data_IF_644697389898
#
_entry.id   IF_644697389898
#
_cell.length_a   1.000
_cell.length_b   1.000
_cell.length_c   1.000
_cell.angle_alpha   90.00
_cell.angle_beta   90.00
_cell.angle_gamma   90.00
#
_symmetry.space_group_name_H-M   'P 1'
#
loop_
_entity.id
_entity.type
_entity.pdbx_description
1 polymer ?
#
# COMPACT_ATOMS: atom_id res chain seq x y z
N UNK A 1 77.55 -13.79 -10.23
CA UNK A 1 76.04 -14.19 -9.51
C UNK A 1 75.85 -14.16 -8.13
N UNK A 2 76.60 -15.77 -7.84
CA UNK A 2 76.66 -16.05 -6.41
C UNK A 2 77.84 -14.91 -5.52
N UNK A 3 78.37 -14.69 -5.72
CA UNK A 3 79.37 -13.38 -4.94
C UNK A 3 78.21 -12.23 -4.46
N UNK A 4 76.99 -11.48 -5.26
CA UNK A 4 76.19 -10.69 -4.98
C UNK A 4 75.38 -11.47 -3.94
N UNK A 5 74.52 -12.83 -4.38
CA UNK A 5 73.80 -13.35 -3.38
C UNK A 5 74.59 -13.12 -2.43
N UNK A 6 75.88 -13.80 -2.11
CA UNK A 6 76.28 -13.62 -0.82
C UNK A 6 76.23 -12.63 -0.13
N UNK A 7 76.94 -11.40 -0.71
CA UNK A 7 77.09 -10.39 -0.18
C UNK A 7 76.12 -9.70 0.27
N UNK A 8 74.71 -10.20 -0.32
CA UNK A 8 73.03 -9.38 0.46
C UNK A 8 72.46 -10.23 1.50
N UNK A 9 72.74 -11.57 1.37
CA UNK A 9 72.16 -12.25 2.51
C UNK A 9 73.13 -12.35 3.94
N UNK A 10 74.10 -11.70 3.81
CA UNK A 10 75.20 -10.87 4.56
C UNK A 10 74.32 -10.16 5.34
N UNK A 11 74.54 -8.93 4.06
CA UNK A 11 73.65 -7.45 4.69
C UNK A 11 71.99 -7.75 5.32
N UNK A 12 71.27 -8.91 5.18
CA UNK A 12 70.01 -8.63 5.51
C UNK A 12 70.40 -9.54 6.60
N UNK A 13 71.15 -10.20 7.53
CA UNK A 13 71.26 -10.67 8.83
C UNK A 13 70.68 -12.60 9.23
N UNK A 14 70.68 -12.86 7.46
CA UNK A 14 70.23 -14.32 6.99
C UNK A 14 71.16 -15.42 6.48
N UNK A 15 71.76 -15.29 7.92
CA UNK A 15 73.03 -16.37 7.79
C UNK A 15 73.13 -17.87 8.18
N UNK A 16 71.38 -17.80 8.64
CA UNK A 16 70.82 -19.87 8.25
C UNK A 16 70.49 -20.08 6.92
N UNK A 17 71.37 -21.53 6.76
CA UNK A 17 69.93 -22.21 5.82
C UNK A 17 68.80 -22.65 6.67
N UNK A 18 67.94 -22.22 6.20
CA UNK A 18 66.27 -22.78 7.14
C UNK A 18 66.17 -24.17 6.39
N UNK A 19 65.78 -24.66 6.94
CA UNK A 19 64.75 -25.88 6.23
C UNK A 19 64.34 -26.04 5.03
N UNK A 20 65.15 -27.01 4.31
CA UNK A 20 64.19 -27.15 2.68
C UNK A 20 62.59 -27.08 2.95
N UNK A 21 62.25 -27.76 3.62
CA UNK A 21 60.44 -27.59 3.47
C UNK A 21 59.75 -26.69 3.66
N UNK A 22 60.27 -25.57 4.49
CA UNK A 22 59.59 -24.35 4.63
C UNK A 22 59.68 -23.25 3.38
N UNK A 23 60.76 -23.28 2.86
CA UNK A 23 61.25 -22.84 1.66
C UNK A 23 60.50 -23.21 0.36
N UNK A 24 59.72 -24.21 0.44
CA UNK A 24 59.36 -24.48 -0.68
C UNK A 24 57.59 -23.93 -0.25
N UNK A 25 57.28 -24.07 0.97
CA UNK A 25 55.77 -23.55 1.08
C UNK A 25 55.80 -21.79 0.97
N UNK A 26 56.68 -21.69 1.50
CA UNK A 26 56.61 -19.87 1.42
C UNK A 26 56.87 -19.57 0.00
N UNK A 27 57.64 -20.05 -1.11
CA UNK A 27 57.84 -19.92 -2.75
C UNK A 27 56.26 -19.93 -3.02
N UNK A 28 55.53 -20.97 -2.87
CA UNK A 28 54.16 -21.81 -3.10
C UNK A 28 52.98 -20.86 -2.77
N UNK A 29 53.08 -20.26 -1.69
CA UNK A 29 52.27 -19.49 -1.41
C UNK A 29 52.42 -17.53 -1.67
N UNK A 30 53.74 -17.45 -1.97
CA UNK A 30 54.32 -16.33 -2.58
C UNK A 30 53.43 -16.16 -4.28
N UNK A 31 53.81 -17.56 -4.63
CA UNK A 31 53.23 -17.80 -6.25
C UNK A 31 52.51 -17.79 -6.50
N UNK A 32 51.74 -18.39 -5.85
CA UNK A 32 49.58 -18.43 -5.67
C UNK A 32 49.15 -16.97 -5.35
N UNK A 33 50.27 -16.36 -4.65
CA UNK A 33 49.49 -14.88 -4.59
C UNK A 33 49.72 -13.80 -5.23
N UNK A 34 50.54 -14.02 -6.23
CA UNK A 34 51.09 -13.37 -7.22
C UNK A 34 50.30 -13.72 -8.20
N UNK A 35 49.65 -14.84 -8.90
CA UNK A 35 48.72 -15.60 -9.85
C UNK A 35 47.29 -14.54 -9.85
N UNK A 36 46.77 -14.66 -8.03
CA UNK A 36 46.15 -14.34 -7.77
C UNK A 36 45.67 -12.60 -7.93
N UNK A 37 46.47 -12.07 -8.04
CA UNK A 37 46.51 -10.97 -7.99
C UNK A 37 46.92 -10.44 -9.43
N UNK A 38 47.35 -11.15 -10.27
CA UNK A 38 47.86 -10.46 -11.38
C UNK A 38 46.50 -11.08 -12.25
N UNK A 39 45.35 -12.04 -11.84
CA UNK A 39 44.13 -12.64 -12.39
C UNK A 39 43.23 -10.94 -12.05
N UNK A 40 43.06 -10.78 -10.93
CA UNK A 40 41.95 -9.60 -10.88
C UNK A 40 43.14 -8.67 -11.15
N UNK A 41 44.18 -7.75 -11.54
CA UNK A 41 44.55 -7.27 -12.55
C UNK A 41 43.98 -7.23 -13.96
N UNK A 42 44.49 -8.54 -14.56
CA UNK A 42 43.90 -8.47 -15.81
C UNK A 42 42.59 -8.18 -15.33
N UNK A 43 41.72 -8.49 -14.67
CA UNK A 43 40.30 -8.05 -15.08
C UNK A 43 39.97 -6.51 -15.03
N UNK A 44 40.29 -6.10 -14.17
CA UNK A 44 39.93 -4.92 -14.26
C UNK A 44 40.58 -3.87 -15.59
N UNK A 45 41.79 -4.46 -16.00
CA UNK A 45 42.59 -4.11 -17.37
C UNK A 45 41.28 -4.17 -18.84
N UNK A 46 41.06 -5.67 -18.37
CA UNK A 46 39.30 -5.72 -19.77
C UNK A 46 38.84 -4.82 -19.22
N UNK A 47 38.12 -4.75 -18.15
CA UNK A 47 37.01 -4.24 -17.80
C UNK A 47 37.16 -2.53 -17.98
N UNK A 48 38.58 -2.18 -18.29
CA UNK A 48 38.74 -0.89 -18.73
C UNK A 48 38.48 -0.53 -19.82
N UNK A 49 39.19 -1.68 -20.51
CA UNK A 49 38.88 -1.39 -21.82
C UNK A 49 37.81 -1.69 -22.74
N UNK A 50 37.04 -2.47 -22.19
CA UNK A 50 35.23 -2.31 -22.30
C UNK A 50 34.71 -1.16 -22.49
N UNK A 51 34.69 -0.27 -21.40
CA UNK A 51 34.66 0.70 -21.19
C UNK A 51 34.99 2.04 -22.13
N UNK A 52 36.57 1.91 -22.51
CA UNK A 52 36.43 2.39 -23.28
C UNK A 52 36.33 2.59 -24.79
N UNK A 53 35.72 1.47 -25.37
CA UNK A 53 35.60 0.97 -26.39
C UNK A 53 33.77 1.16 -26.51
N UNK A 54 33.33 1.02 -25.62
CA UNK A 54 31.70 1.93 -25.15
C UNK A 54 31.68 3.14 -25.32
N UNK A 55 32.45 4.08 -24.76
CA UNK A 55 32.68 5.15 -25.02
C UNK A 55 33.23 5.66 -26.30
N UNK A 56 34.43 4.97 -27.45
CA UNK A 56 35.24 5.36 -28.10
C UNK A 56 33.39 5.23 -29.36
N UNK A 57 32.44 4.13 -29.22
CA UNK A 57 31.14 3.46 -29.67
C UNK A 57 29.91 4.86 -29.56
N UNK A 58 30.02 5.07 -28.79
CA UNK A 58 29.15 6.69 -28.29
C UNK A 58 29.38 7.64 -29.46
N UNK A 59 30.85 7.91 -28.77
CA UNK A 59 31.44 9.51 -29.94
C UNK A 59 31.57 9.00 -31.42
N UNK A 60 32.01 8.15 -31.80
CA UNK A 60 31.74 7.90 -33.04
C UNK A 60 30.59 8.15 -33.76
N UNK A 61 29.73 7.50 -33.13
CA UNK A 61 28.45 7.56 -33.81
C UNK A 61 27.35 9.17 -33.24
N UNK A 62 28.02 9.95 -32.12
CA UNK A 62 27.88 10.91 -32.19
C UNK A 62 28.57 12.60 -33.55
N UNK A 63 29.73 11.72 -33.64
CA UNK A 63 30.67 12.30 -34.85
C UNK A 63 30.02 12.13 -36.11
N UNK A 64 29.57 10.98 -36.54
CA UNK A 64 29.21 10.48 -37.96
C UNK A 64 27.84 11.18 -38.41
N UNK A 65 27.10 11.71 -36.79
CA UNK A 65 25.65 12.22 -37.38
C UNK A 65 25.65 13.78 -37.27
N UNK A 66 26.94 15.05 -37.15
CA UNK A 66 27.45 16.03 -36.90
C UNK A 66 28.16 16.63 -38.03
N UNK A 67 27.46 16.93 -39.02
CA UNK A 67 28.04 17.48 -40.59
C UNK A 67 28.38 19.18 -40.17
N UNK A 68 28.02 19.42 -39.09
CA UNK A 68 28.43 20.86 -38.85
C UNK A 68 29.44 20.86 -37.53
N UNK A 69 31.08 20.72 -37.60
CA UNK A 69 31.44 21.37 -36.97
C UNK A 69 31.85 21.86 -36.67
N UNK A 70 31.33 23.25 -37.24
CA UNK A 70 31.53 24.70 -37.39
C UNK A 70 30.71 25.70 -36.52
N UNK A 71 29.67 25.46 -36.10
CA UNK A 71 28.80 25.73 -35.40
C UNK A 71 29.04 26.29 -34.19
N UNK A 72 29.02 28.04 -33.97
CA UNK A 72 29.51 28.09 -32.73
C UNK A 72 28.38 27.50 -31.87
N UNK A 73 29.17 27.11 -30.34
CA UNK A 73 28.53 27.01 -29.17
C UNK A 73 27.49 27.95 -29.25
N UNK A 74 26.19 27.18 -29.07
CA UNK A 74 25.11 27.88 -28.78
C UNK A 74 24.91 28.95 -27.56
N UNK A 75 24.54 30.41 -28.08
CA UNK A 75 24.56 31.13 -26.93
C UNK A 75 26.36 32.29 -27.02
N UNK A 76 26.86 31.85 -27.54
CA UNK A 76 28.04 31.99 -28.00
C UNK A 76 28.71 32.92 -29.40
N UNK A 77 29.16 33.49 -29.33
CA UNK A 77 29.67 34.01 -30.99
C UNK A 77 30.96 33.10 -31.11
N UNK A 78 31.16 33.14 -32.67
CA UNK A 78 32.55 32.47 -33.09
C UNK A 78 34.06 33.18 -32.21
N UNK A 79 33.74 34.16 -32.07
CA UNK A 79 35.49 34.70 -31.37
C UNK A 79 35.64 34.55 -29.67
N UNK A 80 34.05 34.62 -29.04
CA UNK A 80 34.48 34.06 -28.10
C UNK A 80 34.45 32.50 -27.69
N UNK A 81 33.97 31.57 -28.78
CA UNK A 81 34.09 30.20 -28.46
C UNK A 81 36.05 29.34 -28.84
N UNK A 82 36.89 30.39 -29.31
CA UNK A 82 37.88 30.42 -29.40
C UNK A 82 38.73 31.31 -28.63
N UNK A 83 37.90 32.08 -27.12
CA UNK A 83 39.21 32.65 -26.11
C UNK A 83 38.51 31.63 -24.98
N UNK A 84 39.48 31.70 -24.24
CA UNK A 84 39.69 30.64 -23.30
C UNK A 84 39.00 31.16 -22.16
N UNK A 85 39.12 32.61 -21.65
CA UNK A 85 38.50 32.94 -20.52
C UNK A 85 36.67 33.07 -20.62
N UNK A 86 36.51 33.48 -22.17
CA UNK A 86 35.27 33.64 -22.51
C UNK A 86 34.31 32.21 -22.32
N UNK A 87 35.28 31.06 -22.42
CA UNK A 87 34.55 29.64 -22.63
C UNK A 87 34.71 29.09 -21.08
N UNK A 88 35.56 29.65 -20.15
CA UNK A 88 35.37 29.01 -18.79
C UNK A 88 34.25 30.49 -17.95
N UNK A 89 33.83 31.13 -18.56
CA UNK A 89 33.46 32.11 -17.83
C UNK A 89 31.65 31.64 -18.78
N UNK A 90 31.73 31.11 -19.99
CA UNK A 90 30.22 30.63 -20.24
C UNK A 90 30.00 29.12 -19.64
N UNK A 91 31.11 28.49 -19.04
CA UNK A 91 31.14 27.20 -18.05
C UNK A 91 30.36 27.49 -17.34
N UNK A 92 31.08 28.62 -16.45
CA UNK A 92 30.63 28.59 -14.71
C UNK A 92 28.82 28.97 -15.67
N UNK A 93 28.64 29.68 -15.94
CA UNK A 93 26.83 30.39 -16.51
C UNK A 93 26.48 28.80 -16.83
N UNK A 94 26.56 27.98 -17.27
CA UNK A 94 25.73 27.19 -17.18
C UNK A 94 25.76 25.92 -16.33
N UNK A 95 26.85 26.00 -15.69
CA UNK A 95 26.58 25.37 -14.18
C UNK A 95 25.81 25.63 -13.41
N UNK A 96 25.54 27.08 -13.38
CA UNK A 96 25.36 27.73 -12.41
C UNK A 96 23.71 28.03 -12.50
N UNK A 97 23.45 27.96 -14.10
CA UNK A 97 22.00 27.82 -14.60
C UNK A 97 21.35 26.36 -14.40
N UNK A 98 22.16 25.25 -14.72
CA UNK A 98 22.26 24.23 -14.26
C UNK A 98 21.77 23.62 -12.87
N UNK A 99 22.58 24.07 -11.43
CA UNK A 99 21.96 24.22 -10.65
C UNK A 99 20.75 24.52 -10.08
N UNK A 100 20.70 26.18 -10.42
CA UNK A 100 19.39 26.44 -10.27
C UNK A 100 17.98 25.82 -11.17
N UNK A 101 18.16 25.26 -12.39
CA UNK A 101 17.11 24.46 -12.84
C UNK A 101 16.85 23.49 -12.13
N UNK A 102 17.81 22.98 -11.91
CA UNK A 102 17.51 21.38 -10.91
C UNK A 102 17.08 22.10 -9.37
N UNK A 103 17.27 22.63 -8.94
CA UNK A 103 16.86 23.81 -7.92
C UNK A 103 15.31 23.77 -8.15
N UNK A 104 14.71 24.42 -8.74
CA UNK A 104 13.52 25.02 -9.15
C UNK A 104 13.06 23.37 -9.51
N UNK A 105 13.53 22.59 -10.27
CA UNK A 105 12.32 21.73 -10.53
C UNK A 105 12.23 20.26 -9.19
N UNK A 106 13.13 20.52 -8.04
CA UNK A 106 13.00 20.03 -6.74
C UNK A 106 12.67 20.75 -6.02
N UNK A 107 12.05 22.14 -6.04
CA UNK A 107 11.17 22.73 -5.27
C UNK A 107 9.79 22.92 -5.65
N UNK A 108 9.54 23.39 -6.90
CA UNK A 108 8.68 24.21 -7.29
C UNK A 108 7.31 23.24 -8.44
N UNK A 109 8.23 22.01 -9.21
CA UNK A 109 7.84 20.57 -10.49
C UNK A 109 7.67 19.55 -9.29
N UNK A 110 5.97 19.35 -9.45
CA UNK A 110 5.54 18.48 -8.94
C UNK A 110 5.72 17.06 -9.81
N UNK A 111 6.14 16.23 -9.98
CA UNK A 111 6.45 15.42 -10.64
C UNK A 111 5.08 14.34 -11.48
N UNK A 112 4.89 14.66 -12.13
CA UNK A 112 3.57 14.44 -13.22
C UNK A 112 3.03 12.70 -12.28
N UNK A 113 3.56 12.26 -11.98
CA UNK A 113 3.19 10.85 -11.32
C UNK A 113 2.52 10.61 -10.18
N UNK A 114 3.49 11.50 -9.42
CA UNK A 114 2.94 12.30 -7.62
C UNK A 114 1.50 12.44 -8.13
N UNK A 115 1.49 13.97 -9.21
CA UNK A 115 0.21 14.28 -9.06
C UNK A 115 -1.24 13.12 -9.54
N UNK A 116 -0.85 12.23 -10.49
CA UNK A 116 -1.68 11.64 -10.98
C UNK A 116 -1.98 10.28 -9.85
N UNK A 117 -0.97 9.96 -9.02
CA UNK A 117 -1.17 9.11 -8.20
C UNK A 117 -2.15 9.45 -7.14
N UNK A 118 -1.87 10.44 -6.57
CA UNK A 118 -3.03 11.97 -5.50
C UNK A 118 -4.14 11.96 -5.91
N UNK A 119 -4.21 12.02 -7.62
CA UNK A 119 -5.92 12.02 -8.19
C UNK A 119 -6.10 10.87 -8.45
N UNK A 120 -5.90 9.48 -8.39
CA UNK A 120 -6.45 8.05 -8.43
C UNK A 120 -6.69 7.98 -6.92
N UNK A 121 -5.78 8.31 -5.82
CA UNK A 121 -6.37 8.44 -4.17
C UNK A 121 -7.55 9.03 -3.86
N UNK A 122 -7.48 10.14 -4.62
CA UNK A 122 -9.04 11.43 -4.15
C UNK A 122 -10.00 10.86 -4.68
N UNK A 123 -9.89 10.19 -6.27
CA UNK A 123 -11.25 9.27 -6.82
C UNK A 123 -11.16 8.39 -5.82
N UNK A 124 -10.59 7.58 -5.27
CA UNK A 124 -10.98 6.24 -4.40
C UNK A 124 -11.53 6.89 -3.25
N UNK A 125 -10.75 7.48 -2.76
CA UNK A 125 -11.52 8.64 -1.29
C UNK A 125 -13.13 8.63 -1.85
N UNK A 126 -13.36 9.52 -2.48
CA UNK A 126 -14.74 9.87 -2.96
C UNK A 126 -15.39 8.77 -3.41
N UNK A 127 -15.07 7.51 -3.84
CA UNK A 127 -15.88 6.54 -4.06
C UNK A 127 -16.46 5.79 -2.57
N UNK A 128 -15.14 6.12 -1.93
CA UNK A 128 -15.63 5.23 -0.37
C UNK A 128 -16.68 6.13 0.29
N UNK A 129 -16.25 7.63 0.29
CA UNK A 129 -17.18 8.29 0.81
C UNK A 129 -18.71 8.55 0.73
N UNK A 130 -19.22 8.35 -0.68
CA UNK A 130 -20.22 8.01 -1.25
C UNK A 130 -20.87 6.97 -1.13
N UNK A 131 -20.11 5.55 -1.11
CA UNK A 131 -20.84 4.22 -0.28
C UNK A 131 -21.04 4.78 0.88
N UNK A 132 -20.20 5.12 1.91
CA UNK A 132 -20.57 5.10 3.15
C UNK A 132 -21.79 6.25 3.77
N UNK A 133 -21.90 7.64 2.67
CA UNK A 133 -23.37 8.33 2.77
C UNK A 133 -24.52 7.40 2.51
N UNK A 134 -24.51 6.54 1.60
CA UNK A 134 -25.73 5.74 0.73
C UNK A 134 -25.73 4.88 1.89
N UNK A 135 -24.94 4.16 2.98
CA UNK A 135 -25.13 3.32 4.12
C UNK A 135 -25.13 3.87 4.93
N UNK A 136 -25.05 5.17 5.63
CA UNK A 136 -25.45 5.98 6.21
C UNK A 136 -26.76 6.30 6.53
N UNK A 137 -26.98 6.85 5.40
CA UNK A 137 -28.73 6.89 5.54
C UNK A 137 -29.57 5.86 5.28
N UNK A 138 -29.03 4.79 5.01
CA UNK A 138 -29.95 3.40 5.13
C UNK A 138 -29.75 3.14 6.35
N UNK A 139 -28.79 3.56 7.28
CA UNK A 139 -29.03 3.44 8.95
C UNK A 139 -29.75 4.32 9.47
N UNK A 140 -29.63 5.23 9.26
CA UNK A 140 -30.53 6.37 10.14
C UNK A 140 -31.88 5.99 9.55
N UNK A 141 -32.10 5.48 8.60
CA UNK A 141 -33.39 5.03 8.05
C UNK A 141 -34.43 3.96 9.30
N UNK A 142 -33.25 2.89 9.08
CA UNK A 142 -34.05 1.96 9.74
C UNK A 142 -33.70 1.96 11.85
N UNK A 143 -32.78 2.82 11.99
CA UNK A 143 -32.73 3.74 13.99
C UNK A 143 -34.32 4.20 13.99
N UNK A 144 -34.25 5.14 12.60
CA UNK A 144 -36.20 5.77 12.72
C UNK A 144 -37.27 4.70 12.87
N UNK A 145 -37.10 4.02 12.26
CA UNK A 145 -38.13 2.91 12.07
C UNK A 145 -37.99 1.73 13.41
N UNK A 146 -36.60 1.60 13.76
CA UNK A 146 -36.58 0.81 15.03
C UNK A 146 -37.49 2.01 16.56
N UNK A 147 -37.09 3.11 16.34
CA UNK A 147 -37.48 3.70 16.95
C UNK A 147 -38.95 3.75 17.46
N UNK A 148 -39.81 4.04 16.14
CA UNK A 148 -41.26 4.07 16.20
C UNK A 148 -41.65 3.11 16.06
N UNK A 149 -41.27 2.15 15.73
CA UNK A 149 -41.97 0.30 16.95
C UNK A 149 -41.75 0.37 17.83
N UNK A 150 -40.34 0.74 18.41
CA UNK A 150 -40.19 0.10 19.91
C UNK A 150 -41.17 1.48 20.34
N UNK A 151 -41.30 2.50 20.30
CA UNK A 151 -42.59 3.64 20.70
C UNK A 151 -43.62 3.02 21.00
N UNK A 152 -44.46 2.30 19.74
CA UNK A 152 -45.13 1.77 19.66
C UNK A 152 -45.88 1.06 20.49
N UNK A 153 -44.70 -0.09 20.65
CA UNK A 153 -44.82 -1.35 21.56
C UNK A 153 -44.92 -1.05 22.85
N UNK A 154 -44.07 -0.65 23.35
CA UNK A 154 -43.73 0.33 24.82
C UNK A 154 -45.16 0.69 25.01
N UNK A 155 -46.18 1.55 24.41
CA UNK A 155 -46.99 2.22 24.60
C UNK A 155 -48.27 1.32 24.65
N UNK A 156 -48.04 0.25 23.84
CA UNK A 156 -48.76 -0.81 24.00
C UNK A 156 -48.71 -1.76 25.47
N UNK A 157 -47.42 -2.32 25.65
CA UNK A 157 -47.36 -2.67 26.79
C UNK A 157 -47.50 -2.00 27.82
N UNK A 158 -47.36 -0.59 28.06
CA UNK A 158 -48.36 0.15 29.49
C UNK A 158 -49.66 0.39 29.05
N UNK A 159 -50.27 0.20 28.32
CA UNK A 159 -51.89 0.14 28.23
C UNK A 159 -51.90 -1.61 28.40
N UNK A 160 -51.61 -2.64 28.97
CA UNK A 160 -51.88 -3.69 29.50
C UNK A 160 -52.77 -4.33 28.17
N UNK A 161 -52.29 -4.48 27.31
CA UNK A 161 -52.53 -5.32 26.21
C UNK A 161 -54.03 -4.77 25.45
N UNK A 162 -54.66 -3.85 26.08
CA UNK A 162 -55.70 -3.44 25.91
C UNK A 162 -56.08 -2.85 24.34
N UNK A 163 -55.38 -2.93 24.21
CA UNK A 163 -55.41 -2.24 22.09
C UNK A 163 -55.41 -3.89 21.48
N UNK A 164 -56.12 -4.10 20.75
CA UNK A 164 -55.59 -5.75 19.56
C UNK A 164 -54.66 -5.59 18.76
N UNK A 165 -54.07 -6.51 19.54
CA UNK A 165 -52.64 -6.90 18.17
C UNK A 165 -52.42 -6.67 17.15
N UNK A 166 -53.99 -6.71 16.60
CA UNK A 166 -54.28 -6.75 15.25
C UNK A 166 -54.02 -5.39 14.17
N UNK A 167 -54.73 -4.08 15.51
CA UNK A 167 -54.59 -2.90 15.27
C UNK A 167 -53.15 -2.50 15.57
N UNK A 168 -52.17 -2.98 16.38
CA UNK A 168 -51.09 -2.51 16.64
C UNK A 168 -50.31 -2.95 15.10
N UNK A 169 -50.19 -4.03 14.57
CA UNK A 169 -49.62 -4.31 13.44
C UNK A 169 -49.95 -3.64 12.47
N UNK A 170 -51.06 -3.24 12.35
CA UNK A 170 -51.65 -2.03 11.18
C UNK A 170 -50.93 -1.18 11.17
N UNK A 171 -50.65 -0.57 12.48
CA UNK A 171 -49.84 0.57 12.70
C UNK A 171 -48.64 0.59 11.89
N UNK A 172 -48.05 -0.88 12.84
CA UNK A 172 -46.37 -1.09 12.67
C UNK A 172 -46.30 -1.48 10.73
N UNK A 173 -47.53 -2.08 10.14
CA UNK A 173 -47.54 -2.26 8.86
C UNK A 173 -47.70 -0.54 8.31
N UNK A 174 -48.03 0.19 8.59
CA UNK A 174 -48.46 1.87 8.03
C UNK A 174 -46.88 2.11 7.99
N UNK A 175 -46.39 2.09 9.37
CA UNK A 175 -45.14 2.57 9.41
C UNK A 175 -43.96 2.16 8.34
N UNK A 176 -44.24 0.61 7.99
CA UNK A 176 -43.02 -0.03 7.08
C UNK A 176 -43.97 0.50 5.99
N UNK A 177 -44.52 1.26 5.50
CA UNK A 177 -45.18 1.80 4.00
C UNK A 177 -44.60 3.12 4.02
N UNK A 178 -44.48 3.95 5.17
CA UNK A 178 -43.61 5.55 5.14
C UNK A 178 -42.61 5.45 5.03
N UNK A 179 -41.80 4.23 5.35
CA UNK A 179 -40.20 4.41 5.48
C UNK A 179 -40.09 3.28 4.47
N UNK A 180 -40.43 2.69 3.56
CA UNK A 180 -40.19 1.63 2.32
C UNK A 180 -38.77 2.58 1.42
N UNK A 181 -38.18 2.10 1.67
CA UNK A 181 -37.21 2.02 0.52
C UNK A 181 -36.39 0.89 1.37
N UNK A 182 -36.87 -0.17 0.33
CA UNK A 182 -36.05 -1.92 0.46
C UNK A 182 -36.61 -2.74 1.78
N UNK A 183 -37.80 -3.15 0.85
CA UNK A 183 -38.21 -4.53 1.30
C UNK A 183 -37.32 -5.76 0.62
N UNK A 184 -36.09 -5.36 1.57
CA UNK A 184 -34.82 -6.63 1.26
C UNK A 184 -35.46 -8.19 1.65
N UNK A 185 -35.67 -8.60 0.39
CA UNK A 185 -36.10 -9.72 0.14
C UNK A 185 -35.82 -11.38 0.65
N UNK A 186 -36.39 -12.17 2.20
CA UNK A 186 -35.96 -12.46 2.82
C UNK A 186 -35.54 -12.06 4.08
N UNK A 187 -35.36 -10.76 4.74
CA UNK A 187 -34.93 -10.17 5.94
C UNK A 187 -36.98 -10.57 7.03
N UNK A 188 -36.53 -11.25 8.08
CA UNK A 188 -37.80 -11.54 8.95
C UNK A 188 -38.02 -9.92 9.59
N UNK A 189 -39.51 -9.55 9.81
CA UNK A 189 -40.45 -8.29 9.99
C UNK A 189 -39.63 -8.12 11.69
N UNK A 190 -39.27 -6.85 11.79
CA UNK A 190 -38.54 -6.18 13.09
C UNK A 190 -39.43 -6.76 14.65
N UNK A 191 -40.76 -7.14 14.23
CA UNK A 191 -41.49 -7.60 15.31
C UNK A 191 -41.18 -9.29 15.30
N UNK A 192 -41.08 -9.91 14.49
CA UNK A 192 -40.56 -11.30 14.91
C UNK A 192 -39.12 -11.50 15.73
N UNK A 193 -38.22 -10.54 15.62
CA UNK A 193 -36.64 -10.09 15.71
C UNK A 193 -37.22 -10.19 17.62
N UNK A 194 -37.90 -8.75 17.79
CA UNK A 194 -38.44 -8.70 19.03
C UNK A 194 -38.86 -10.13 19.95
N UNK A 195 -39.68 -10.79 19.45
CA UNK A 195 -40.27 -11.80 19.85
C UNK A 195 -39.32 -13.13 20.13
N UNK A 196 -38.75 -13.17 19.20
CA UNK A 196 -37.40 -14.06 19.34
C UNK A 196 -36.38 -13.48 20.70
N UNK A 197 -36.14 -12.31 20.65
CA UNK A 197 -35.38 -11.56 21.90
C UNK A 197 -36.29 -11.93 22.77
N UNK A 198 -37.50 -11.64 23.23
CA UNK A 198 -38.14 -11.97 24.34
C UNK A 198 -38.04 -13.28 24.68
N UNK A 199 -38.34 -14.16 23.83
CA UNK A 199 -38.07 -15.33 23.97
C UNK A 199 -36.90 -15.96 24.51
N UNK A 200 -35.78 -15.59 23.93
CA UNK A 200 -34.70 -15.71 24.17
C UNK A 200 -34.20 -15.45 25.44
N UNK A 201 -34.08 -14.20 26.34
CA UNK A 201 -34.04 -13.40 26.90
C UNK A 201 -34.80 -14.24 28.08
N UNK A 202 -36.26 -14.46 28.32
CA UNK A 202 -37.24 -15.07 29.09
C UNK A 202 -36.56 -16.57 29.28
N UNK A 203 -36.00 -17.79 28.17
CA UNK A 203 -35.53 -18.70 28.60
C UNK A 203 -33.88 -19.02 29.63
N UNK A 204 -33.23 -17.42 28.86
CA UNK A 204 -32.24 -17.12 29.58
C UNK A 204 -31.78 -17.15 30.97
N UNK A 205 -32.69 -16.39 31.64
CA UNK A 205 -33.27 -15.68 32.95
C UNK A 205 -35.01 -17.28 33.35
N UNK A 206 -35.15 -18.05 32.93
CA UNK A 206 -35.84 -18.89 33.10
C UNK A 206 -37.04 -18.09 34.21
N UNK A 207 -37.85 -16.97 33.17
CA UNK A 207 -39.07 -16.43 33.87
C UNK A 207 -39.92 -16.34 32.66
N UNK A 208 -41.08 -17.50 32.91
CA UNK A 208 -42.43 -17.52 32.50
C UNK A 208 -42.66 -15.51 31.76
N UNK A 209 -42.81 -15.93 29.97
CA UNK A 209 -43.51 -15.07 29.55
C UNK A 209 -44.87 -14.91 29.88
N UNK A 210 -45.45 -13.71 30.15
CA UNK A 210 -47.07 -13.28 29.87
C UNK A 210 -47.88 -14.98 28.55
N UNK A 211 -48.79 -15.25 29.40
CA UNK A 211 -49.58 -15.95 27.99
C UNK A 211 -50.53 -15.25 27.01
N UNK A 212 -50.50 -13.73 27.56
CA UNK A 212 -51.15 -13.27 26.72
C UNK A 212 -49.82 -12.83 25.32
N UNK A 213 -49.02 -12.28 25.84
CA UNK A 213 -47.68 -11.79 25.21
C UNK A 213 -47.32 -13.54 24.20
N UNK A 214 -46.95 -14.57 25.08
CA UNK A 214 -46.53 -15.21 24.34
C UNK A 214 -47.40 -16.20 23.53
N UNK A 215 -48.67 -15.73 23.37
CA UNK A 215 -49.91 -16.17 22.55
C UNK A 215 -49.64 -15.10 21.17
N UNK A 216 -49.45 -13.98 21.29
CA UNK A 216 -49.22 -12.84 19.83
C UNK A 216 -47.60 -13.32 19.46
N UNK A 217 -46.91 -13.22 20.27
CA UNK A 217 -45.26 -14.31 19.71
C UNK A 217 -45.54 -14.98 19.17
N UNK A 218 -46.25 -16.46 19.72
CA UNK A 218 -46.61 -17.51 18.42
C UNK A 218 -47.82 -16.90 17.44
N UNK A 219 -48.55 -16.00 17.16
CA UNK A 219 -49.40 -15.61 15.98
C UNK A 219 -48.71 -14.48 15.01
N UNK A 220 -47.31 -14.09 15.90
CA UNK A 220 -46.42 -13.36 14.63
C UNK A 220 -45.57 -14.51 14.05
N UNK A 221 -45.10 -15.50 14.76
CA UNK A 221 -43.94 -16.52 14.20
C UNK A 221 -45.13 -17.24 13.22
N UNK A 222 -46.52 -17.46 13.40
CA UNK A 222 -47.43 -18.21 12.05
C UNK A 222 -47.26 -17.16 10.87
N UNK A 223 -47.59 -15.80 10.97
CA UNK A 223 -47.90 -14.93 10.36
C UNK A 223 -46.42 -14.91 9.36
N UNK A 224 -45.59 -15.13 9.63
CA UNK A 224 -43.99 -14.89 8.87
C UNK A 224 -43.66 -16.54 8.41
N UNK A 225 -44.58 -17.86 8.27
CA UNK A 225 -44.18 -18.76 8.44
C UNK A 225 -42.70 -19.67 8.85
N UNK A 226 -42.15 -18.70 9.85
CA UNK A 226 -41.33 -19.45 10.74
C UNK A 226 -41.64 -20.06 12.18
N UNK A 227 -42.60 -21.33 11.09
CA UNK A 227 -42.45 -22.81 11.95
C UNK A 227 -41.80 -23.57 13.07
N UNK A 228 -40.23 -23.34 12.32
CA UNK A 228 -39.03 -23.63 13.04
C UNK A 228 -38.66 -23.04 14.60
N UNK A 229 -38.97 -21.43 14.58
CA UNK A 229 -38.82 -21.04 15.66
C UNK A 229 -40.59 -20.93 16.72
N UNK A 230 -41.42 -21.10 16.36
CA UNK A 230 -42.56 -21.22 16.78
C UNK A 230 -42.42 -22.68 17.87
N UNK A 231 -41.96 -23.33 16.90
CA UNK A 231 -41.89 -25.00 17.64
C UNK A 231 -40.95 -24.69 18.49
N UNK A 232 -39.90 -24.12 18.53
CA UNK A 232 -38.89 -23.85 19.21
C UNK A 232 -39.41 -23.20 20.67
N UNK A 233 -40.13 -22.55 20.61
CA UNK A 233 -41.10 -21.50 21.58
C UNK A 233 -41.69 -22.16 22.17
N UNK A 234 -42.71 -23.22 21.39
CA UNK A 234 -43.69 -24.02 22.08
C UNK A 234 -42.70 -25.43 23.03
N UNK A 235 -41.44 -25.94 22.24
CA UNK A 235 -41.07 -27.03 23.06
C UNK A 235 -40.36 -26.72 24.27
N UNK A 236 -39.91 -25.44 24.60
CA UNK A 236 -39.03 -24.95 25.63
C UNK A 236 -39.71 -24.21 27.05
N UNK A 237 -41.69 -24.50 26.70
CA UNK A 237 -42.06 -23.95 27.93
C UNK A 237 -42.02 -25.15 29.02
#
# INVERSE_FOLDING_TARGET
MQRYITTETERVGCNEEGPADEYYTIYRNVVRIIENNSTVIQLQIDEIKQLRAEYDKKEVKFCASTRQLWRPIPGMTLQESVNLDALNKYKQHLEDKYVKCKQAMSTEYVPAQKKADLDEEMIALLKRRDIAETLNKDLQFRHQRLQVISHTLTTWMKHNLRIPFQDIMEKIQKTKAIFAIGKIRGKPLPLLLFFEAIFSTSQAFKRPINADLTLEGIKCGLSEKRLDLVTHWVTQE
#
